data_IF_543690702464
#
_entry.id   IF_543690702464
#
_cell.length_a   1.000
_cell.length_b   1.000
_cell.length_c   1.000
_cell.angle_alpha   90.00
_cell.angle_beta   90.00
_cell.angle_gamma   90.00
#
_symmetry.space_group_name_H-M   'P 1'
#
loop_
_entity.id
_entity.type
_entity.pdbx_description
1 polymer ?
#
# COMPACT_ATOMS: atom_id res chain seq x y z
N UNK A 1 5.26 15.09 20.27
CA UNK A 1 6.26 15.47 19.58
C UNK A 1 6.00 15.17 17.68
N UNK A 2 6.32 15.97 16.95
CA UNK A 2 6.03 16.45 15.61
C UNK A 2 6.61 16.24 14.94
N UNK A 3 6.70 15.82 13.07
CA UNK A 3 7.65 16.73 12.65
C UNK A 3 8.01 18.08 12.11
N UNK A 4 8.93 18.29 11.97
CA UNK A 4 9.37 20.07 12.12
C UNK A 4 9.02 20.56 11.44
N UNK A 5 8.38 21.68 11.54
CA UNK A 5 7.43 22.88 11.01
C UNK A 5 8.35 23.21 9.86
N UNK A 6 9.59 23.06 9.83
CA UNK A 6 10.10 23.14 8.79
C UNK A 6 10.17 22.60 7.09
N UNK A 7 10.37 21.33 7.55
CA UNK A 7 10.16 20.26 7.08
C UNK A 7 9.06 19.49 6.11
N UNK A 8 8.93 19.60 5.01
CA UNK A 8 7.06 19.14 4.31
C UNK A 8 7.73 17.70 4.18
N UNK A 9 6.84 17.08 4.83
CA UNK A 9 6.89 15.09 4.58
C UNK A 9 6.03 15.11 3.12
N UNK A 10 5.92 14.73 2.03
CA UNK A 10 5.15 14.47 0.80
C UNK A 10 5.27 12.81 0.41
N UNK A 11 3.73 11.97 0.58
CA UNK A 11 3.91 10.31 0.78
C UNK A 11 3.39 10.36 -1.21
N UNK A 12 4.18 9.65 -1.63
CA UNK A 12 3.92 8.97 -2.92
C UNK A 12 2.76 7.86 -2.90
N UNK A 13 2.02 7.74 -3.75
CA UNK A 13 1.23 6.19 -3.14
C UNK A 13 0.37 6.02 -4.86
N UNK A 14 -0.46 5.43 -5.18
CA UNK A 14 -1.09 4.76 -5.76
C UNK A 14 -2.24 3.75 -6.07
N UNK A 15 -3.24 3.69 -6.51
CA UNK A 15 -4.25 2.84 -5.96
C UNK A 15 -3.68 1.27 -6.89
N UNK A 16 -2.49 0.86 -7.86
CA UNK A 16 -2.52 0.11 -8.71
C UNK A 16 -0.93 0.20 -8.49
N UNK A 17 -0.16 -0.93 -8.79
CA UNK A 17 1.01 -1.50 -9.29
C UNK A 17 1.03 -1.20 -10.44
N UNK A 18 2.40 -1.02 -11.19
CA UNK A 18 3.05 -0.78 -11.95
C UNK A 18 2.77 0.75 -12.84
N UNK A 19 2.20 1.64 -12.13
CA UNK A 19 1.47 2.95 -12.42
C UNK A 19 2.89 3.98 -12.12
N UNK A 20 4.22 3.50 -11.88
CA UNK A 20 5.20 4.12 -11.97
C UNK A 20 5.72 4.77 -10.58
N UNK A 21 5.12 4.76 -9.46
CA UNK A 21 4.92 5.26 -8.11
C UNK A 21 6.83 5.38 -8.04
N UNK A 22 7.06 4.34 -7.79
CA UNK A 22 9.46 4.35 -7.28
C UNK A 22 10.13 5.19 -7.79
N UNK A 23 9.34 4.89 -9.05
CA UNK A 23 10.55 5.90 -10.62
C UNK A 23 9.72 7.37 -10.75
N UNK A 24 8.51 7.56 -9.90
CA UNK A 24 8.33 9.09 -9.97
C UNK A 24 9.09 9.20 -8.54
N UNK A 25 8.70 8.84 -7.67
CA UNK A 25 9.47 9.57 -6.16
C UNK A 25 10.45 9.41 -6.42
N UNK A 26 11.31 8.87 -6.75
CA UNK A 26 12.93 9.23 -7.32
C UNK A 26 13.05 10.23 -7.64
N UNK A 27 12.47 10.44 -8.70
CA UNK A 27 12.87 11.42 -10.22
C UNK A 27 12.43 13.19 -9.26
N UNK A 28 10.81 12.40 -8.47
CA UNK A 28 10.36 13.80 -7.70
C UNK A 28 11.57 14.17 -6.61
N UNK A 29 12.08 13.46 -5.99
CA UNK A 29 13.03 13.82 -5.08
C UNK A 29 14.13 14.38 -5.46
N UNK A 30 14.92 13.92 -6.86
CA UNK A 30 16.03 14.71 -7.49
C UNK A 30 15.26 16.32 -8.33
N UNK A 31 13.81 16.13 -8.40
CA UNK A 31 13.26 17.37 -8.88
C UNK A 31 13.19 18.57 -7.83
N UNK A 32 13.08 18.18 -6.52
CA UNK A 32 12.99 19.11 -5.18
C UNK A 32 14.36 19.39 -5.34
N UNK A 33 15.42 18.66 -5.20
CA UNK A 33 16.79 18.90 -4.73
C UNK A 33 17.07 20.07 -5.79
N UNK A 34 16.76 19.96 -7.04
CA UNK A 34 17.44 20.77 -8.41
C UNK A 34 16.47 22.27 -7.73
N UNK A 35 15.22 21.79 -8.36
CA UNK A 35 14.71 23.43 -8.03
C UNK A 35 14.74 24.21 -7.02
N UNK A 36 14.21 23.99 -5.57
CA UNK A 36 14.18 24.36 -4.50
C UNK A 36 15.76 24.40 -3.41
N UNK A 37 17.17 23.75 -4.38
CA UNK A 37 18.15 24.22 -3.68
C UNK A 37 18.16 23.48 -2.52
N UNK A 38 17.40 23.06 -1.68
CA UNK A 38 17.37 22.54 -0.44
C UNK A 38 17.57 20.99 0.01
N UNK A 39 17.99 20.74 1.25
CA UNK A 39 18.40 19.28 1.83
C UNK A 39 17.63 18.38 1.78
N UNK A 40 17.09 17.40 0.69
CA UNK A 40 15.77 16.47 0.36
C UNK A 40 16.45 15.60 0.63
N UNK A 41 15.08 14.08 1.26
CA UNK A 41 15.34 13.00 1.58
C UNK A 41 14.53 12.62 0.52
N UNK A 42 15.28 10.96 0.08
CA UNK A 42 14.07 10.38 -0.24
C UNK A 42 14.34 9.17 0.58
N UNK A 43 12.61 8.22 0.81
CA UNK A 43 12.65 7.64 1.70
C UNK A 43 11.87 6.26 0.93
N UNK A 44 12.05 4.94 1.30
CA UNK A 44 11.48 3.76 0.37
C UNK A 44 10.82 2.86 1.74
N UNK A 45 9.35 2.88 2.04
CA UNK A 45 8.62 2.41 2.60
C UNK A 45 7.72 1.35 1.51
N UNK A 46 8.30 0.86 0.51
CA UNK A 46 6.91 0.11 -0.47
C UNK A 46 7.73 -1.34 0.05
N UNK A 47 7.09 -1.90 1.12
CA UNK A 47 6.82 -2.92 2.02
C UNK A 47 7.38 -4.40 0.72
N UNK A 48 6.13 -4.60 -0.43
CA UNK A 48 6.21 -5.12 -1.16
C UNK A 48 6.61 -5.66 -2.40
N UNK A 49 7.30 -4.13 -3.27
CA UNK A 49 8.08 -4.21 -3.70
C UNK A 49 9.41 -3.34 -3.20
N UNK A 50 9.93 -4.25 -2.32
CA UNK A 50 10.95 -3.55 -1.77
C UNK A 50 12.52 -3.41 -2.38
N UNK A 51 13.05 -2.58 -2.28
CA UNK A 51 14.95 -2.63 -3.31
C UNK A 51 14.58 -1.84 -4.30
N UNK A 52 13.17 -1.73 -4.77
CA UNK A 52 13.30 -1.63 -5.97
C UNK A 52 13.66 0.73 -6.08
N UNK A 53 13.60 0.90 -5.20
CA UNK A 53 14.54 2.23 -5.11
C UNK A 53 16.24 2.88 -5.32
N UNK A 54 16.45 1.27 -5.00
CA UNK A 54 17.88 0.68 -4.96
C UNK A 54 18.75 0.83 -5.80
N UNK A 55 17.35 0.12 -7.05
CA UNK A 55 17.72 0.09 -8.25
C UNK A 55 17.36 1.15 -9.11
N UNK A 56 16.74 2.06 -9.04
CA UNK A 56 16.17 3.19 -9.55
C UNK A 56 17.45 4.18 -9.48
N UNK A 57 17.85 3.96 -8.19
CA UNK A 57 18.33 5.42 -7.37
C UNK A 57 20.14 5.09 -7.75
N UNK A 58 20.71 3.76 -8.22
CA UNK A 58 21.77 3.14 -7.72
C UNK A 58 22.51 3.14 -6.75
N UNK A 59 21.83 2.95 -5.60
CA UNK A 59 22.72 3.30 -3.80
C UNK A 59 22.03 1.72 -3.56
N UNK A 60 23.20 1.43 -2.51
CA UNK A 60 23.29 0.57 -1.49
C UNK A 60 23.14 1.13 -0.13
N UNK A 61 21.69 0.68 0.67
CA UNK A 61 21.54 1.45 2.01
C UNK A 61 22.67 1.72 3.05
N UNK A 62 23.52 2.32 3.54
CA UNK A 62 24.19 2.28 4.49
C UNK A 62 23.45 1.63 5.36
N UNK A 63 21.97 2.21 6.46
CA UNK A 63 21.06 1.49 7.06
C UNK A 63 20.08 1.68 6.12
N UNK A 64 19.06 0.27 6.77
CA UNK A 64 17.87 0.63 6.49
C UNK A 64 16.72 0.64 7.62
N UNK A 65 15.52 0.97 6.77
CA UNK A 65 14.86 2.08 7.60
C UNK A 65 13.75 0.90 9.04
N UNK A 66 14.24 -0.05 9.13
CA UNK A 66 14.03 -1.35 10.61
C UNK A 66 15.62 -0.99 11.40
N UNK A 67 16.58 -0.90 10.79
CA UNK A 67 17.95 -0.20 11.73
C UNK A 67 18.03 0.68 12.41
N UNK A 68 17.34 2.01 11.40
CA UNK A 68 17.63 3.46 12.13
C UNK A 68 16.18 3.31 12.93
N UNK A 69 14.98 2.96 12.63
CA UNK A 69 13.89 2.37 13.89
C UNK A 69 14.46 2.16 14.84
N UNK A 70 15.52 0.85 15.15
CA UNK A 70 16.04 0.13 16.56
C UNK A 70 17.03 1.19 16.82
N UNK A 71 17.73 2.31 16.15
CA UNK A 71 18.60 3.18 16.47
C UNK A 71 18.69 3.91 18.02
N UNK A 72 19.38 3.68 18.90
CA UNK A 72 19.08 3.50 20.52
C UNK A 72 19.64 5.28 20.79
N UNK A 73 20.79 5.60 19.91
CA UNK A 73 21.81 6.48 20.33
C UNK A 73 21.08 8.30 19.43
N UNK A 74 21.39 8.95 20.02
CA UNK A 74 20.86 10.63 19.54
C UNK A 74 20.94 11.06 18.23
N UNK A 75 20.19 11.21 17.21
CA UNK A 75 20.15 11.93 16.08
C UNK A 75 21.07 13.21 16.14
N UNK A 76 21.80 13.24 15.45
CA UNK A 76 22.91 14.49 15.37
C UNK A 76 23.51 14.83 14.26
N UNK A 77 24.40 15.37 13.59
CA UNK A 77 25.28 15.92 12.53
C UNK A 77 26.01 14.40 12.01
N UNK A 78 26.98 13.76 13.07
CA UNK A 78 27.81 12.95 13.02
C UNK A 78 27.04 11.62 13.03
N UNK A 79 25.90 11.27 13.79
CA UNK A 79 25.25 10.06 13.95
C UNK A 79 24.11 9.82 12.15
N UNK A 80 24.04 11.49 11.99
CA UNK A 80 22.76 11.03 10.58
C UNK A 80 23.82 10.89 9.41
N UNK A 81 24.81 10.98 9.43
CA UNK A 81 25.96 10.87 8.62
C UNK A 81 25.83 9.00 7.79
N UNK A 82 25.84 8.80 9.39
CA UNK A 82 26.36 6.97 9.38
C UNK A 82 25.06 6.42 9.51
N UNK A 83 24.01 7.13 9.88
CA UNK A 83 22.35 6.65 9.36
C UNK A 83 22.21 6.60 7.74
N UNK A 84 22.15 7.83 7.07
CA UNK A 84 21.84 8.23 6.00
C UNK A 84 22.79 7.91 5.17
N UNK A 85 22.13 7.28 3.91
CA UNK A 85 22.64 7.26 2.27
C UNK A 85 23.10 8.16 1.55
N UNK A 86 23.91 8.95 1.27
CA UNK A 86 24.84 9.83 0.53
C UNK A 86 24.20 9.82 -1.48
N UNK A 87 23.37 10.18 -2.36
CA UNK A 87 23.43 10.16 -3.44
C UNK A 87 24.51 11.69 -4.54
N UNK A 88 25.29 10.61 -4.94
CA UNK A 88 26.38 11.65 -5.70
C UNK A 88 25.71 13.20 -6.00
N UNK A 89 24.20 13.41 -6.26
CA UNK A 89 23.58 14.63 -6.68
C UNK A 89 23.23 15.45 -5.42
N UNK A 90 23.40 14.77 -4.47
CA UNK A 90 23.17 15.57 -2.77
C UNK A 90 21.73 15.02 -2.23
N UNK A 91 21.32 14.15 -3.17
CA UNK A 91 20.23 13.23 -2.16
C UNK A 91 20.18 12.76 -1.47
N UNK A 92 19.72 12.43 -0.58
CA UNK A 92 19.58 11.94 0.61
C UNK A 92 19.08 10.30 0.40
N UNK A 93 19.20 9.49 0.67
CA UNK A 93 18.44 8.33 0.88
C UNK A 93 18.17 7.61 2.02
N UNK A 94 16.81 6.88 2.39
CA UNK A 94 17.07 5.40 3.52
C UNK A 94 16.04 4.89 2.62
N UNK A 95 16.84 3.57 2.26
CA UNK A 95 16.35 2.23 1.42
C UNK A 95 15.84 1.23 2.96
N UNK A 96 14.58 0.40 2.49
CA UNK A 96 13.92 -0.33 3.08
C UNK A 96 14.57 -1.52 3.62
N UNK A 97 15.60 -1.92 2.39
CA UNK A 97 16.45 -2.95 2.84
C UNK A 97 17.74 -2.96 2.06
N UNK A 98 18.94 -3.67 2.34
CA UNK A 98 20.17 -3.86 2.01
C UNK A 98 20.44 -5.04 0.48
N UNK A 99 18.92 -6.05 0.97
CA UNK A 99 19.26 -6.98 -0.40
C UNK A 99 17.42 -7.29 -0.93
N UNK A 100 17.18 -7.29 -1.73
CA UNK A 100 15.88 -7.13 -1.91
C UNK A 100 15.42 -8.47 -1.61
N UNK A 101 15.67 -9.90 -1.30
CA UNK A 101 15.71 -10.84 -0.80
C UNK A 101 14.66 -10.74 0.43
N UNK A 102 15.30 -9.74 1.54
CA UNK A 102 14.87 -9.78 2.62
C UNK A 102 13.95 -9.07 2.81
N UNK A 103 12.66 -9.94 3.72
CA UNK A 103 11.66 -8.48 4.05
C UNK A 103 12.14 -7.83 5.56
N UNK A 104 11.67 -6.52 5.79
CA UNK A 104 11.98 -6.25 6.81
C UNK A 104 11.09 -5.68 7.75
N UNK A 105 10.96 -6.25 8.93
CA UNK A 105 9.67 -5.99 9.85
C UNK A 105 9.91 -4.45 10.26
N UNK A 106 9.42 -3.28 9.88
CA UNK A 106 9.82 -2.23 9.97
C UNK A 106 8.36 -1.75 11.84
N UNK A 107 9.27 -1.63 12.56
CA UNK A 107 8.68 -1.15 13.72
C UNK A 107 8.16 0.92 13.53
N UNK A 108 6.63 0.75 12.89
CA UNK A 108 6.32 1.85 12.24
C UNK A 108 6.34 2.96 13.34
N UNK A 109 6.19 2.69 14.51
CA UNK A 109 6.12 4.22 15.44
C UNK A 109 7.45 4.34 16.45
N UNK A 110 8.44 3.56 16.10
CA UNK A 110 9.82 3.42 16.28
C UNK A 110 10.63 4.76 15.06
N UNK A 111 9.90 3.75 13.64
CA UNK A 111 10.80 4.50 12.78
C UNK A 111 10.22 6.10 12.68
N UNK A 112 8.96 5.95 12.93
CA UNK A 112 8.48 7.43 12.82
C UNK A 112 8.92 8.44 13.69
N UNK A 113 9.18 8.21 15.13
CA UNK A 113 9.80 8.44 16.01
C UNK A 113 11.54 9.32 15.91
N UNK A 114 12.04 8.46 15.14
CA UNK A 114 13.75 9.08 14.74
C UNK A 114 13.06 9.55 13.62
N UNK A 115 12.29 9.70 12.68
CA UNK A 115 11.80 10.59 11.48
C UNK A 115 11.48 11.99 12.19
N UNK A 116 10.82 12.34 13.18
CA UNK A 116 10.70 13.41 13.98
C UNK A 116 11.95 14.35 14.41
N UNK A 117 13.30 13.74 14.53
CA UNK A 117 13.94 14.25 14.60
C UNK A 117 15.47 14.40 13.38
N UNK A 118 15.19 12.99 12.15
CA UNK A 118 15.76 13.41 11.11
C UNK A 118 15.11 14.65 10.21
N UNK A 119 13.44 15.02 10.23
CA UNK A 119 13.27 16.06 9.90
C UNK A 119 13.62 17.38 10.14
N UNK A 120 14.80 17.58 11.24
CA UNK A 120 15.22 18.87 11.30
C UNK A 120 16.46 18.78 10.64
N UNK A 121 16.66 18.04 9.93
CA UNK A 121 18.30 18.19 8.97
C UNK A 121 17.02 18.25 7.40
N UNK A 122 16.04 18.17 7.01
CA UNK A 122 15.69 18.60 5.80
C UNK A 122 14.45 19.24 5.77
N UNK A 123 14.24 19.74 3.99
CA UNK A 123 13.19 20.73 4.04
C UNK A 123 12.31 19.50 3.84
N UNK A 124 12.56 18.84 2.63
CA UNK A 124 11.58 18.20 1.90
C UNK A 124 11.87 16.20 2.26
N UNK A 125 11.16 16.30 2.31
CA UNK A 125 10.91 14.20 2.65
C UNK A 125 10.08 14.02 1.94
N UNK A 126 10.44 12.70 0.55
CA UNK A 126 9.67 12.11 -0.10
C UNK A 126 9.50 10.70 0.59
N UNK A 127 8.68 10.20 0.41
CA UNK A 127 7.94 8.92 1.18
C UNK A 127 7.66 7.88 0.28
N UNK A 128 8.00 7.21 -0.45
CA UNK A 128 7.86 6.13 -1.88
C UNK A 128 6.57 4.99 -1.02
N UNK A 129 5.39 5.26 -0.77
CA UNK A 129 4.29 4.41 0.06
C UNK A 129 3.93 2.78 -0.65
N UNK A 130 4.66 2.94 -1.99
CA UNK A 130 3.99 1.63 -2.58
C UNK A 130 2.46 1.95 -2.83
N UNK A 131 1.43 0.77 -2.97
CA UNK A 131 -0.18 0.78 -3.47
C UNK A 131 -0.52 0.30 -2.18
N UNK A 132 0.17 -0.52 -1.28
CA UNK A 132 -0.35 -0.67 0.26
C UNK A 132 -0.71 -0.07 0.75
N UNK A 133 -2.00 -0.17 1.97
CA UNK A 133 -2.54 0.91 3.01
C UNK A 133 -2.12 -0.44 4.10
N UNK A 134 -0.93 0.05 4.94
CA UNK A 134 -0.88 -0.88 6.37
C UNK A 134 -0.79 0.20 7.68
N UNK A 135 -0.74 -0.48 8.43
CA UNK A 135 -1.01 0.28 9.60
C UNK A 135 0.60 1.39 9.41
N UNK A 136 1.37 0.93 9.33
CA UNK A 136 2.80 1.42 9.15
C UNK A 136 2.47 2.68 8.19
N UNK A 137 1.64 2.68 6.84
CA UNK A 137 1.35 3.81 6.51
C UNK A 137 0.55 4.80 6.50
N UNK A 138 -0.41 4.76 7.57
CA UNK A 138 -1.19 5.70 8.21
C UNK A 138 -0.71 6.68 8.91
N UNK A 139 0.66 6.01 9.64
CA UNK A 139 1.27 7.27 10.62
C UNK A 139 2.02 7.97 9.70
N UNK A 140 2.65 7.64 8.58
CA UNK A 140 3.06 8.83 7.64
C UNK A 140 2.51 9.96 6.93
N UNK A 141 0.96 9.24 6.65
CA UNK A 141 -0.31 10.23 5.93
C UNK A 141 -0.42 10.64 7.04
N UNK A 142 -0.52 10.87 8.28
CA UNK A 142 -1.25 11.41 9.32
C UNK A 142 -0.22 12.54 9.38
N UNK A 143 1.25 12.70 9.36
CA UNK A 143 2.30 13.42 9.62
C UNK A 143 3.02 14.09 7.62
N UNK A 144 1.80 13.56 6.86
CA UNK A 144 1.98 13.94 5.25
C UNK A 144 1.77 15.84 5.16
N UNK A 145 2.05 16.85 4.52
CA UNK A 145 2.06 17.86 4.34
C UNK A 145 1.27 17.73 2.79
N UNK A 146 1.41 16.71 2.13
CA UNK A 146 0.99 16.20 1.02
C UNK A 146 0.72 15.06 0.70
N UNK A 147 -0.02 14.44 -0.42
CA UNK A 147 -0.32 12.59 -1.07
C UNK A 147 -0.56 13.20 -2.13
N UNK A 148 0.57 12.63 -2.99
CA UNK A 148 0.86 12.58 -4.35
C UNK A 148 0.41 11.26 -4.42
N UNK A 149 -1.19 10.88 -5.03
CA UNK A 149 -1.66 9.70 -5.69
C UNK A 149 -1.43 9.97 -7.19
N UNK A 150 -0.49 8.94 -7.66
CA UNK A 150 -0.13 8.52 -8.75
C UNK A 150 -1.40 7.71 -9.40
N UNK A 151 -1.53 7.89 -10.73
CA UNK A 151 -2.76 7.20 -11.33
C UNK A 151 -1.99 7.15 -13.10
N UNK A 152 -2.45 6.55 -14.08
CA UNK A 152 -2.42 6.61 -15.18
C UNK A 152 -3.43 7.04 -16.22
N UNK A 153 -3.67 7.38 -17.63
CA UNK A 153 -5.01 7.89 -18.10
C UNK A 153 -6.09 6.44 -18.55
N UNK A 154 -5.87 5.32 -17.80
CA UNK A 154 -6.62 4.44 -18.02
C UNK A 154 -7.80 3.78 -16.95
N UNK A 155 -8.93 3.93 -17.84
CA UNK A 155 -10.20 3.71 -16.66
C UNK A 155 -10.09 2.65 -15.71
N UNK A 156 -9.53 1.76 -15.83
CA UNK A 156 -9.42 0.71 -14.70
C UNK A 156 -8.65 1.18 -13.43
N UNK A 157 -7.42 2.21 -13.80
CA UNK A 157 -6.41 2.45 -13.20
C UNK A 157 -7.09 3.92 -12.38
N UNK A 158 -7.35 4.65 -12.91
CA UNK A 158 -8.76 5.66 -12.36
C UNK A 158 -9.47 5.34 -11.33
N UNK A 159 -10.28 4.00 -11.30
CA UNK A 159 -11.09 3.57 -10.68
C UNK A 159 -10.86 2.94 -9.64
N UNK A 160 -9.06 2.20 -9.83
CA UNK A 160 -9.07 1.75 -8.73
C UNK A 160 -8.20 3.09 -7.76
N UNK A 161 -8.11 4.10 -8.31
CA UNK A 161 -7.13 5.24 -7.48
C UNK A 161 -8.62 6.09 -6.79
N UNK A 162 -9.44 5.51 -7.21
CA UNK A 162 -10.96 6.16 -6.17
C UNK A 162 -11.20 5.55 -5.71
N UNK A 163 -11.08 4.46 -5.63
CA UNK A 163 -11.66 3.52 -4.83
C UNK A 163 -10.32 3.83 -3.38
N UNK A 164 -9.43 3.62 -3.43
CA UNK A 164 -8.13 3.98 -2.39
C UNK A 164 -8.31 5.80 -1.68
N UNK A 165 -8.58 6.49 -2.88
CA UNK A 165 -9.11 7.63 -2.01
C UNK A 165 -9.89 7.38 -1.27
N UNK A 166 -11.24 6.93 -2.12
CA UNK A 166 -12.58 6.62 -0.86
C UNK A 166 -12.16 5.26 0.54
N UNK A 167 -11.52 5.24 0.65
CA UNK A 167 -10.66 4.12 1.69
C UNK A 167 -10.01 4.99 2.45
N UNK A 168 -9.10 5.73 2.44
CA UNK A 168 -8.32 6.58 3.14
C UNK A 168 -9.43 8.05 3.45
N UNK A 169 -10.31 8.17 2.78
CA UNK A 169 -11.22 9.40 3.40
C UNK A 169 -12.06 9.04 4.58
N UNK A 170 -12.62 7.69 3.97
CA UNK A 170 -13.18 6.59 5.20
C UNK A 170 -12.49 6.81 6.54
N UNK A 171 -11.37 6.49 6.26
CA UNK A 171 -10.15 6.23 7.19
C UNK A 171 -9.92 7.98 8.34
N UNK A 172 -10.67 8.96 7.99
CA UNK A 172 -10.49 10.30 8.33
C UNK A 172 -9.13 11.19 7.50
N UNK A 173 -8.32 10.55 6.71
CA UNK A 173 -7.74 11.10 5.70
C UNK A 173 -8.18 12.67 5.35
N UNK A 174 -7.77 13.79 5.33
CA UNK A 174 -8.48 15.12 4.82
C UNK A 174 -8.37 14.88 3.28
N UNK A 175 -9.39 15.36 2.33
CA UNK A 175 -9.79 15.19 0.58
C UNK A 175 -8.65 15.90 0.45
N UNK A 176 -8.50 16.97 0.77
CA UNK A 176 -7.49 18.31 0.33
C UNK A 176 -5.95 17.95 0.40
N UNK A 177 -5.70 17.25 1.19
CA UNK A 177 -4.05 16.59 1.17
C UNK A 177 -3.99 15.80 0.07
N UNK A 178 -5.01 15.11 -0.50
CA UNK A 178 -4.94 14.41 -2.11
C UNK A 178 -4.31 15.01 -2.99
N UNK A 179 -3.42 15.33 -3.95
CA UNK A 179 -2.91 16.00 -4.92
C UNK A 179 -2.92 14.83 -6.13
N UNK A 180 -3.57 14.57 -7.08
CA UNK A 180 -3.67 13.68 -8.16
C UNK A 180 -2.42 14.26 -9.30
N UNK A 181 -1.40 13.12 -9.77
CA UNK A 181 -0.25 13.35 -11.00
C UNK A 181 -0.72 12.35 -11.80
N UNK A 182 -1.17 12.30 -12.86
CA UNK A 182 -1.32 11.59 -13.99
C UNK A 182 -0.22 11.15 -14.82
N UNK A 183 0.54 9.73 -14.71
CA UNK A 183 1.55 9.30 -14.84
C UNK A 183 1.43 8.69 -16.38
N UNK A 184 2.45 8.08 -17.41
CA UNK A 184 2.37 7.83 -18.71
C UNK A 184 1.16 8.19 -19.08
N UNK A 185 0.92 9.50 -19.81
CA UNK A 185 -0.17 10.42 -20.34
C UNK A 185 0.29 10.12 -21.83
N UNK A 186 -0.56 9.62 -22.83
CA UNK A 186 -0.77 9.50 -24.27
C UNK A 186 -1.94 10.10 -24.91
N UNK A 187 -1.70 10.05 -25.91
CA UNK A 187 -2.89 10.55 -27.04
C UNK A 187 -4.11 10.15 -26.60
N UNK A 188 -4.59 8.69 -26.40
CA UNK A 188 -5.35 8.37 -26.57
C UNK A 188 -5.92 7.94 -25.67
N UNK A 189 -5.14 8.18 -24.12
CA UNK A 189 -6.03 8.18 -22.90
C UNK A 189 -6.79 8.55 -22.29
N UNK A 190 -7.40 8.77 -21.26
CA UNK A 190 -8.71 9.77 -20.57
C UNK A 190 -7.59 11.10 -20.45
N UNK A 191 -8.19 11.80 -21.15
CA UNK A 191 -7.92 13.63 -20.40
C UNK A 191 -8.02 13.90 -19.03
N UNK A 192 -6.78 14.80 -18.74
CA UNK A 192 -6.61 15.01 -17.43
C UNK A 192 -8.12 15.95 -16.57
N UNK A 193 -8.88 16.05 -17.63
CA UNK A 193 -10.04 17.21 -17.19
C UNK A 193 -11.35 16.33 -16.39
N UNK A 194 -11.14 14.84 -17.46
CA UNK A 194 -11.89 13.71 -16.89
C UNK A 194 -11.47 13.09 -15.53
N UNK A 195 -10.31 12.78 -15.77
CA UNK A 195 -9.57 12.00 -14.19
C UNK A 195 -10.14 12.94 -13.08
N UNK A 196 -9.62 14.40 -13.37
CA UNK A 196 -9.82 15.52 -12.06
C UNK A 196 -11.22 15.47 -11.55
N UNK A 197 -12.39 15.48 -12.61
CA UNK A 197 -14.17 14.87 -12.45
C UNK A 197 -14.08 13.84 -11.70
N UNK A 198 -13.49 12.74 -12.44
CA UNK A 198 -13.86 11.15 -11.66
C UNK A 198 -13.45 11.15 -10.45
N UNK A 199 -12.37 11.79 -10.06
CA UNK A 199 -11.36 11.82 -9.02
C UNK A 199 -11.73 12.70 -7.73
N UNK A 200 -12.43 13.82 -8.23
CA UNK A 200 -12.94 14.94 -7.50
C UNK A 200 -11.34 15.45 -6.24
N UNK A 201 -10.82 14.87 -7.20
CA UNK A 201 -9.26 16.14 -6.13
C UNK A 201 -8.73 16.54 -7.73
N UNK A 202 -7.53 17.53 -7.28
CA UNK A 202 -7.46 18.36 -8.33
C UNK A 202 -5.85 17.46 -8.86
N UNK A 203 -5.83 17.86 -9.82
CA UNK A 203 -4.97 17.42 -10.71
C UNK A 203 -3.16 18.33 -10.88
N UNK A 204 -2.67 18.30 -10.41
CA UNK A 204 -1.48 18.69 -10.15
C UNK A 204 -0.22 18.86 -10.97
N UNK A 205 -0.26 17.83 -11.96
CA UNK A 205 0.33 17.62 -13.23
C UNK A 205 0.08 16.14 -13.47
N UNK A 206 0.58 16.12 -15.27
CA UNK A 206 0.43 15.71 -15.92
C UNK A 206 1.86 14.92 -16.89
N UNK A 207 2.57 13.61 -16.86
CA UNK A 207 4.05 12.94 -17.01
C UNK A 207 3.59 12.29 -18.41
N UNK A 208 4.30 12.74 -19.60
CA UNK A 208 3.84 12.10 -20.80
C UNK A 208 4.70 10.97 -20.53
N UNK A 209 4.03 9.79 -21.32
CA UNK A 209 4.89 8.68 -21.53
C UNK A 209 6.19 8.87 -22.05
N UNK A 210 7.25 8.23 -21.76
CA UNK A 210 8.26 8.42 -22.26
C UNK A 210 9.54 6.83 -21.90
N UNK A 211 9.16 5.79 -22.83
CA UNK A 211 9.72 4.67 -22.41
C UNK A 211 10.80 4.52 -22.77
N UNK A 212 11.83 5.19 -23.45
CA UNK A 212 13.21 5.31 -24.36
C UNK A 212 13.86 6.10 -22.73
N UNK A 213 13.49 7.28 -22.42
CA UNK A 213 13.84 7.72 -21.39
C UNK A 213 13.85 7.01 -19.81
N UNK A 214 12.52 6.22 -19.53
CA UNK A 214 13.07 5.09 -18.60
C UNK A 214 13.75 4.37 -18.40
N UNK A 215 13.63 3.72 -19.72
CA UNK A 215 14.28 2.45 -19.81
C UNK A 215 16.05 2.68 -19.52
N UNK A 216 16.29 3.99 -20.40
CA UNK A 216 17.38 4.39 -20.00
C UNK A 216 17.96 4.43 -18.66
N UNK A 217 17.04 5.07 -18.40
CA UNK A 217 17.23 5.11 -16.66
C UNK A 217 17.46 4.34 -15.60
N UNK A 218 16.64 3.50 -15.67
CA UNK A 218 16.70 2.23 -15.29
C UNK A 218 17.87 1.20 -15.16
N UNK A 219 18.40 1.14 -16.81
CA UNK A 219 19.55 0.24 -16.88
C UNK A 219 21.03 1.33 -16.31
N UNK A 220 21.35 2.42 -16.18
CA UNK A 220 22.40 3.52 -15.26
C UNK A 220 22.18 3.63 -14.14
N UNK A 221 20.74 2.94 -13.44
CA UNK A 221 20.85 3.18 -11.80
C UNK A 221 20.72 4.68 -11.81
N UNK A 222 20.23 5.53 -12.33
CA UNK A 222 19.99 6.63 -12.34
C UNK A 222 19.02 8.04 -12.86
N UNK A 223 18.06 8.54 -12.01
CA UNK A 223 16.98 9.03 -11.90
C UNK A 223 17.22 10.24 -13.10
N UNK A 224 16.68 10.03 -14.39
CA UNK A 224 16.36 10.27 -15.09
C UNK A 224 16.46 11.88 -15.50
N UNK A 225 15.55 12.76 -14.32
CA UNK A 225 15.48 14.51 -13.81
C UNK A 225 17.23 14.85 -13.61
N UNK A 226 18.03 13.65 -13.70
CA UNK A 226 19.76 14.28 -13.56
C UNK A 226 20.49 14.28 -14.88
N UNK A 227 19.97 13.49 -15.58
CA UNK A 227 20.69 12.76 -16.66
C UNK A 227 19.96 13.44 -17.87
N UNK A 228 18.55 13.88 -18.08
CA UNK A 228 17.66 14.72 -19.33
C UNK A 228 17.19 15.38 -19.07
N UNK A 229 18.04 16.44 -18.57
CA UNK A 229 17.18 17.99 -18.38
C UNK A 229 16.37 18.24 -18.99
N UNK A 230 16.76 18.52 -20.63
CA UNK A 230 16.04 19.13 -21.39
C UNK A 230 14.22 18.15 -21.85
N UNK A 231 14.34 17.31 -21.18
CA UNK A 231 13.53 16.09 -22.10
C UNK A 231 12.02 16.86 -21.24
N UNK A 232 11.16 16.50 -22.49
CA UNK A 232 9.18 17.01 -21.48
C UNK A 232 8.88 16.21 -20.54
N UNK A 233 9.79 14.77 -20.75
CA UNK A 233 9.28 14.15 -18.84
C UNK A 233 9.74 15.07 -17.25
N UNK A 234 11.23 15.08 -18.50
CA UNK A 234 11.70 16.05 -17.14
C UNK A 234 11.21 17.75 -16.78
N UNK A 235 10.69 18.48 -17.42
CA UNK A 235 10.09 19.39 -17.51
C UNK A 235 8.90 19.47 -16.21
N UNK A 236 7.92 17.97 -16.98
CA UNK A 236 6.88 18.21 -15.98
C UNK A 236 7.20 17.51 -14.29
N UNK A 237 7.98 17.19 -14.18
CA UNK A 237 8.47 16.68 -12.82
C UNK A 237 8.69 18.48 -11.74
N UNK A 238 9.55 19.12 -13.08
CA UNK A 238 9.70 20.75 -12.54
C UNK A 238 8.81 21.38 -11.89
N UNK A 239 7.64 21.24 -12.97
CA UNK A 239 6.34 22.13 -13.31
C UNK A 239 5.67 21.33 -11.47
N UNK A 240 5.50 20.37 -11.73
CA UNK A 240 4.97 19.41 -10.40
C UNK A 240 5.59 20.11 -9.25
N UNK A 241 6.91 20.12 -8.62
CA UNK A 241 7.91 20.67 -7.87
C UNK A 241 7.05 22.03 -7.54
N UNK A 242 7.05 23.09 -8.91
CA UNK A 242 6.34 24.93 -8.34
C UNK A 242 5.16 24.88 -8.57
N UNK A 243 4.56 23.68 -8.97
CA UNK A 243 2.83 23.91 -8.19
C UNK A 243 2.55 23.81 -6.61
N UNK A 244 3.27 22.24 -6.28
CA UNK A 244 3.20 22.31 -4.53
C UNK A 244 4.28 23.40 -4.09
N UNK A 245 5.24 24.01 -4.53
CA UNK A 245 5.66 24.93 -3.52
C UNK A 245 5.24 26.26 -3.77
N UNK A 246 4.40 26.70 -4.81
CA UNK A 246 3.85 27.87 -4.53
C UNK A 246 2.48 28.20 -3.91
N UNK A 247 2.65 27.85 -2.62
CA UNK A 247 1.91 27.59 -1.34
C UNK A 247 0.92 26.78 -0.89
N UNK A 248 0.63 25.77 -1.64
CA UNK A 248 -0.14 24.15 -1.93
C UNK A 248 0.56 24.01 -0.54
N UNK A 249 2.11 23.61 -0.44
CA UNK A 249 2.35 22.76 0.90
C UNK A 249 2.15 23.59 1.79
N UNK A 250 2.71 24.17 2.34
CA UNK A 250 2.32 25.78 3.46
C UNK A 250 0.59 25.48 3.69
N UNK A 251 -0.55 25.93 2.66
CA UNK A 251 -1.69 25.78 2.90
C UNK A 251 -1.85 24.64 3.36
N UNK A 252 -1.73 23.43 2.93
CA UNK A 252 -2.53 22.31 3.34
C UNK A 252 -1.61 21.53 4.48
N UNK A 253 -0.58 21.88 5.02
CA UNK A 253 0.18 21.94 6.07
C UNK A 253 -0.42 22.47 7.39
N UNK A 254 -1.01 23.68 7.20
CA UNK A 254 -1.53 24.79 7.87
C UNK A 254 -2.78 23.87 8.16
N UNK A 255 -3.60 23.48 7.25
CA UNK A 255 -5.04 22.97 7.29
C UNK A 255 -5.30 22.04 8.85
N UNK A 256 -5.76 22.25 9.57
CA UNK A 256 -6.20 21.44 10.81
C UNK A 256 -6.67 20.32 10.98
N UNK A 257 -5.40 19.68 11.27
CA UNK A 257 -6.01 17.83 11.63
C UNK A 257 -6.94 17.68 12.55
N UNK A 258 -7.94 17.16 12.13
CA UNK A 258 -8.96 16.42 13.43
C UNK A 258 -7.59 15.79 13.81
N UNK A 259 -7.94 15.58 15.13
CA UNK A 259 -7.32 14.62 15.56
C UNK A 259 -8.46 13.29 15.57
N UNK A 260 -8.06 11.81 15.05
CA UNK A 260 -8.90 11.09 15.26
C UNK A 260 -9.63 11.11 16.75
N UNK A 261 -11.14 11.28 16.93
CA UNK A 261 -11.73 10.99 18.28
C UNK A 261 -11.86 9.38 18.16
N UNK A 262 -10.66 8.79 18.85
CA UNK A 262 -11.44 7.48 19.34
C UNK A 262 -12.24 7.99 20.89
N UNK A 263 -13.70 7.81 20.58
CA UNK A 263 -14.56 8.15 21.40
C UNK A 263 -14.19 7.01 22.56
N UNK A 264 -13.78 7.76 23.98
CA UNK A 264 -13.91 7.36 25.15
C UNK A 264 -15.30 6.77 25.32
N UNK A 265 -15.34 5.55 25.84
CA UNK A 265 -16.89 4.97 25.83
C UNK A 265 -17.40 5.87 27.64
N UNK A 266 -18.56 6.57 27.43
CA UNK A 266 -18.79 6.84 28.60
C UNK A 266 -18.71 6.04 30.10
N UNK A 267 -18.40 7.04 30.55
CA UNK A 267 -17.85 5.53 32.63
C UNK A 267 -19.19 5.03 32.13
N UNK A 268 -18.59 3.93 33.25
CA UNK A 268 -19.29 3.50 34.43
C UNK A 268 -18.79 3.29 35.34
N UNK A 269 -18.44 3.67 36.24
CA UNK A 269 -18.45 3.02 37.44
C UNK A 269 -19.69 2.35 38.16
N UNK A 270 -19.26 0.58 38.43
CA UNK A 270 -18.76 -0.21 39.72
C UNK A 270 -18.78 -1.70 39.63
N UNK A 271 -18.38 -2.28 40.32
CA UNK A 271 -17.85 -4.01 41.05
C UNK A 271 -16.76 -4.35 40.46
N UNK A 272 -16.23 -4.35 41.34
CA UNK A 272 -15.10 -5.67 41.44
C UNK A 272 -14.98 -6.66 41.44
N UNK A 273 -14.69 -7.09 40.71
CA UNK A 273 -13.69 -8.74 41.56
C UNK A 273 -12.83 -9.55 40.94
N UNK A 274 -11.18 -10.25 40.45
CA UNK A 274 -11.81 -11.76 40.06
C UNK A 274 -10.36 -11.59 38.67
N UNK A 275 -8.97 -11.92 39.23
CA UNK A 275 -8.22 -12.24 38.78
C UNK A 275 -8.22 -12.54 37.28
N UNK A 276 -6.41 -12.24 36.74
CA UNK A 276 -5.51 -13.53 35.90
C UNK A 276 -6.66 -13.09 34.49
N UNK A 277 -5.43 -12.56 33.47
CA UNK A 277 -5.43 -13.27 31.80
C UNK A 277 -5.31 -12.21 31.00
N UNK A 278 -4.13 -12.06 30.53
CA UNK A 278 -3.94 -12.45 28.96
C UNK A 278 -4.71 -11.34 28.04
N UNK A 279 -3.92 -10.06 27.70
CA UNK A 279 -3.74 -9.73 26.58
C UNK A 279 -5.09 -10.10 25.53
N UNK A 280 -5.78 -9.60 24.82
CA UNK A 280 -6.71 -9.62 23.90
C UNK A 280 -8.09 -8.83 24.29
N UNK A 281 -7.75 -7.75 23.70
CA UNK A 281 -8.72 -6.56 23.29
C UNK A 281 -8.36 -5.38 22.65
N UNK A 282 -8.70 -5.36 21.25
CA UNK A 282 -9.86 -5.81 20.06
C UNK A 282 -9.38 -5.80 18.96
N UNK A 283 -9.36 -7.37 18.38
CA UNK A 283 -10.03 -7.65 17.22
C UNK A 283 -11.60 -8.10 17.26
N UNK A 284 -12.48 -7.26 16.64
CA UNK A 284 -13.60 -7.43 16.30
C UNK A 284 -14.64 -6.63 15.19
N UNK A 285 -14.61 -7.89 13.80
CA UNK A 285 -14.80 -7.73 12.64
C UNK A 285 -15.10 -9.02 11.64
N UNK A 286 -13.94 -9.97 12.48
CA UNK A 286 -14.53 -11.34 11.57
C UNK A 286 -14.28 -12.72 12.30
N UNK A 287 -15.78 -13.39 12.13
CA UNK A 287 -16.18 -14.64 13.03
C UNK A 287 -14.66 -15.72 12.97
N UNK A 288 -14.01 -16.14 14.24
CA UNK A 288 -13.16 -17.23 14.24
C UNK A 288 -13.52 -18.51 13.21
N UNK A 289 -14.30 -18.61 12.79
CA UNK A 289 -14.28 -19.66 11.94
C UNK A 289 -14.53 -19.15 10.36
N UNK A 290 -14.45 -17.90 9.98
CA UNK A 290 -14.53 -16.97 8.63
C UNK A 290 -12.68 -16.77 8.80
N UNK A 291 -12.31 -16.81 9.72
CA UNK A 291 -10.66 -16.30 9.29
C UNK A 291 -9.62 -17.47 9.23
N UNK A 292 -10.24 -18.56 10.16
CA UNK A 292 -10.29 -20.21 9.80
C UNK A 292 -10.31 -20.62 8.12
N UNK A 293 -11.69 -20.60 7.41
CA UNK A 293 -11.42 -20.29 6.32
C UNK A 293 -10.85 -20.23 5.12
N UNK A 294 -10.91 -18.50 5.21
CA UNK A 294 -9.86 -17.96 4.56
C UNK A 294 -8.28 -18.21 4.53
N UNK A 295 -7.77 -18.89 5.61
CA UNK A 295 -6.84 -19.18 6.04
C UNK A 295 -6.51 -20.78 5.24
N UNK A 296 -7.41 -21.64 5.50
CA UNK A 296 -7.63 -23.00 4.84
C UNK A 296 -7.45 -22.67 3.11
N UNK A 297 -8.24 -21.69 2.67
CA UNK A 297 -8.48 -21.63 1.47
C UNK A 297 -7.33 -21.04 0.54
N UNK A 298 -6.27 -20.18 1.26
CA UNK A 298 -5.22 -19.45 0.93
C UNK A 298 -4.13 -20.51 0.64
N UNK A 299 -3.61 -21.52 2.10
CA UNK A 299 -3.33 -22.65 1.85
C UNK A 299 -3.54 -23.83 0.48
N UNK A 300 -4.80 -24.00 0.71
CA UNK A 300 -5.07 -24.84 -0.68
C UNK A 300 -4.98 -24.11 -2.23
N UNK A 301 -4.81 -22.82 -2.05
CA UNK A 301 -4.34 -22.36 -3.41
C UNK A 301 -2.70 -22.75 -3.51
N UNK A 302 -1.79 -22.62 -2.09
CA UNK A 302 -0.78 -22.59 -2.56
C UNK A 302 -0.06 -24.14 -2.96
N UNK A 303 -0.72 -25.49 -2.31
CA UNK A 303 -0.79 -26.76 -1.96
C UNK A 303 -1.29 -27.16 -3.92
N UNK A 304 -2.49 -27.28 -4.33
CA UNK A 304 -2.75 -27.42 -5.35
C UNK A 304 -2.88 -26.19 -6.46
N UNK A 305 -2.54 -26.77 -7.73
CA UNK A 305 -2.53 -25.55 -9.13
C UNK A 305 -4.03 -25.86 -9.84
N UNK A 306 -4.69 -25.48 -8.63
CA UNK A 306 -6.31 -25.35 -8.67
C UNK A 306 -6.51 -25.18 -10.65
N UNK A 307 -6.14 -24.30 -11.07
CA UNK A 307 -6.48 -23.57 -12.36
C UNK A 307 -5.90 -24.38 -13.62
N UNK A 308 -4.96 -25.40 -13.70
CA UNK A 308 -4.20 -26.14 -14.36
C UNK A 308 -5.42 -27.67 -14.10
N UNK A 309 -5.84 -27.95 -13.54
CA UNK A 309 -6.36 -29.25 -13.42
C UNK A 309 -7.81 -28.91 -13.35
N UNK A 310 -8.72 -27.55 -13.36
CA UNK A 310 -10.38 -27.04 -13.77
C UNK A 310 -9.47 -27.25 -15.80
N UNK A 311 -8.87 -26.82 -15.92
CA UNK A 311 -8.59 -26.86 -17.27
C UNK A 311 -8.63 -28.56 -17.98
N UNK A 312 -7.84 -29.02 -17.37
CA UNK A 312 -7.78 -30.55 -17.39
C UNK A 312 -9.10 -31.56 -17.08
N UNK A 313 -10.53 -30.59 -16.66
CA UNK A 313 -11.57 -31.81 -16.21
C UNK A 313 -12.73 -31.25 -17.23
N UNK A 314 -12.71 -30.92 -18.15
CA UNK A 314 -14.00 -30.33 -18.71
C UNK A 314 -14.33 -31.26 -19.64
N UNK A 315 -15.88 -31.43 -18.57
CA UNK A 315 -16.54 -32.49 -19.54
C UNK A 315 -16.71 -34.17 -19.30
N UNK A 316 -15.57 -34.43 -18.19
CA UNK A 316 -15.52 -35.65 -18.29
C UNK A 316 -16.09 -36.43 -16.61
N UNK A 317 -17.02 -36.46 -15.96
CA UNK A 317 -17.64 -36.85 -14.81
C UNK A 317 -16.79 -37.53 -13.71
N UNK A 318 -15.64 -38.72 -14.59
CA UNK A 318 -15.10 -39.24 -13.49
C UNK A 318 -13.71 -38.56 -13.18
N UNK A 319 -13.31 -37.36 -13.99
CA UNK A 319 -11.91 -36.50 -13.36
C UNK A 319 -12.68 -36.23 -12.74
N UNK A 320 -13.84 -35.34 -12.96
CA UNK A 320 -14.25 -34.01 -11.58
C UNK A 320 -14.70 -34.59 -11.01
N UNK A 321 -15.24 -36.04 -10.50
CA UNK A 321 -15.36 -36.70 -8.73
C UNK A 321 -14.00 -37.29 -8.67
N UNK A 322 -12.60 -37.37 -9.30
CA UNK A 322 -11.43 -37.46 -8.90
C UNK A 322 -10.59 -36.38 -8.30
N UNK A 323 -10.92 -34.97 -9.03
CA UNK A 323 -10.16 -33.83 -8.67
C UNK A 323 -11.19 -33.35 -7.40
N UNK A 324 -12.65 -33.48 -7.04
CA UNK A 324 -13.38 -33.16 -5.88
C UNK A 324 -12.58 -33.96 -4.49
N UNK A 325 -12.14 -35.56 -5.07
CA UNK A 325 -11.85 -36.26 -3.83
C UNK A 325 -10.89 -35.45 -3.23
N UNK A 326 -9.68 -35.39 -4.31
CA UNK A 326 -8.35 -34.89 -4.21
C UNK A 326 -8.64 -33.67 -2.83
N UNK A 327 -9.32 -32.51 -3.83
CA UNK A 327 -9.91 -31.51 -3.07
C UNK A 327 -9.77 -31.64 -1.84
N UNK A 328 -11.11 -32.35 -1.16
CA UNK A 328 -11.16 -33.06 -0.39
C UNK A 328 -10.55 -33.53 0.60
N UNK A 329 -9.91 -34.74 0.35
CA UNK A 329 -8.22 -34.85 1.22
C UNK A 329 -7.27 -33.41 1.32
N UNK A 330 -7.18 -32.95 0.89
CA UNK A 330 -6.50 -31.64 1.26
C UNK A 330 -6.97 -30.98 1.94
N UNK A 331 -8.33 -30.33 2.00
CA UNK A 331 -9.04 -29.45 2.99
C UNK A 331 -9.36 -30.24 4.31
N UNK A 332 -9.31 -31.29 4.25
CA UNK A 332 -9.40 -32.39 5.50
C UNK A 332 -8.23 -32.28 6.55
N UNK A 333 -6.85 -32.74 5.51
CA UNK A 333 -5.34 -32.47 5.98
C UNK A 333 -5.28 -31.19 6.85
N UNK A 334 -5.79 -30.10 5.82
CA UNK A 334 -5.63 -28.89 6.54
C UNK A 334 -6.56 -28.23 7.47
N UNK A 335 -7.37 -28.75 7.34
CA UNK A 335 -8.48 -28.36 8.67
C UNK A 335 -7.95 -29.55 10.17
N UNK A 336 -7.43 -30.07 9.93
CA UNK A 336 -6.70 -30.68 11.08
C UNK A 336 -6.17 -30.16 11.23
N UNK A 337 -5.07 -29.41 10.49
CA UNK A 337 -3.45 -29.12 11.28
C UNK A 337 -4.23 -27.25 11.77
N UNK A 338 -4.91 -26.85 11.20
CA UNK A 338 -5.06 -25.56 11.24
C UNK A 338 -6.61 -25.42 11.93
N UNK A 339 -7.14 -26.37 12.42
CA UNK A 339 -8.57 -26.15 13.02
C UNK A 339 -8.60 -26.33 14.40
N UNK A 340 -7.56 -26.50 15.39
CA UNK A 340 -7.36 -27.03 16.72
C UNK A 340 -8.39 -26.15 17.45
N UNK A 341 -9.05 -27.33 18.04
CA UNK A 341 -10.60 -27.48 18.60
C UNK A 341 -11.86 -27.24 18.39
N UNK A 342 -11.67 -27.12 16.88
CA UNK A 342 -13.11 -27.58 16.39
C UNK A 342 -13.90 -28.76 16.94
N UNK A 343 -15.55 -28.82 16.90
CA UNK A 343 -15.89 -30.26 17.15
C UNK A 343 -16.10 -30.88 15.70
N UNK A 344 -16.49 -31.96 15.81
CA UNK A 344 -16.70 -32.84 14.44
C UNK A 344 -17.55 -32.19 13.61
N UNK A 345 -18.84 -31.25 14.05
CA UNK A 345 -19.63 -31.08 13.80
C UNK A 345 -18.93 -30.00 12.57
N UNK A 346 -18.30 -29.11 13.55
CA UNK A 346 -17.76 -27.52 12.94
C UNK A 346 -16.60 -27.88 11.93
N UNK A 347 -16.23 -28.92 12.28
CA UNK A 347 -14.77 -29.41 11.12
C UNK A 347 -16.03 -30.11 9.71
N UNK A 348 -16.82 -30.83 10.19
CA UNK A 348 -17.66 -31.26 8.62
C UNK A 348 -18.26 -30.32 7.86
N UNK A 349 -18.41 -29.01 8.81
CA UNK A 349 -19.08 -27.93 8.18
C UNK A 349 -18.08 -26.79 7.15
N UNK A 350 -16.97 -26.69 7.95
CA UNK A 350 -15.93 -25.91 7.73
C UNK A 350 -15.77 -26.93 6.25
N UNK A 351 -15.33 -28.16 6.27
CA UNK A 351 -14.93 -28.74 4.81
C UNK A 351 -15.73 -28.82 4.15
N UNK A 352 -17.00 -28.84 4.01
CA UNK A 352 -18.24 -28.73 3.31
C UNK A 352 -17.81 -27.07 2.58
N UNK A 353 -18.25 -26.79 3.56
CA UNK A 353 -18.08 -25.11 2.87
C UNK A 353 -16.77 -24.56 2.18
N UNK A 354 -16.00 -24.58 2.40
CA UNK A 354 -14.19 -24.40 1.73
C UNK A 354 -14.47 -25.28 0.42
N UNK A 355 -15.10 -26.81 0.24
CA UNK A 355 -15.25 -27.64 -1.08
C UNK A 355 -15.85 -26.58 -1.69
N UNK A 356 -17.27 -26.44 -1.29
CA UNK A 356 -18.21 -25.97 -2.56
C UNK A 356 -17.64 -24.22 -3.12
N UNK A 357 -16.87 -23.74 -2.37
CA UNK A 357 -16.51 -22.30 -2.34
C UNK A 357 -15.09 -22.96 -3.55
N UNK A 358 -14.97 -23.77 -3.20
CA UNK A 358 -13.15 -23.79 -4.12
C UNK A 358 -14.10 -24.85 -5.04
N UNK A 359 -14.38 -25.42 -5.69
CA UNK A 359 -15.14 -26.53 -6.41
C UNK A 359 -16.21 -25.94 -7.29
N UNK A 360 -16.92 -25.46 -6.44
CA UNK A 360 -18.81 -25.04 -6.78
C UNK A 360 -19.10 -23.98 -7.30
N UNK A 361 -20.32 -23.50 -6.48
CA UNK A 361 -21.06 -22.26 -6.42
C UNK A 361 -20.91 -21.36 -4.93
N UNK A 362 -19.96 -21.57 -4.33
CA UNK A 362 -19.91 -21.21 -3.06
C UNK A 362 -21.04 -21.51 -2.21
N UNK A 363 -21.49 -20.26 -1.69
CA UNK A 363 -22.39 -20.17 -1.08
C UNK A 363 -24.07 -20.30 -1.34
N UNK A 364 -23.67 -20.34 -2.61
CA UNK A 364 -25.32 -20.77 -3.56
C UNK A 364 -25.45 -22.32 -3.46
N UNK A 365 -24.75 -22.91 -3.13
CA UNK A 365 -24.67 -24.61 -3.37
C UNK A 365 -25.79 -24.87 -2.53
N UNK A 366 -25.05 -24.75 -0.90
CA UNK A 366 -26.83 -25.00 0.22
C UNK A 366 -27.77 -24.44 0.06
N UNK A 367 -27.85 -23.40 -0.91
CA UNK A 367 -29.58 -23.11 -1.52
C UNK A 367 -29.86 -24.00 -2.76
N UNK A 368 -29.57 -23.98 -3.13
CA UNK A 368 -29.66 -25.12 -4.34
C UNK A 368 -29.84 -26.50 -3.76
N UNK A 369 -29.82 -26.92 -2.83
CA UNK A 369 -29.63 -28.41 -2.26
C UNK A 369 -31.31 -28.41 -1.43
N UNK A 370 -31.43 -27.44 -1.26
CA UNK A 370 -33.10 -26.85 -0.18
C UNK A 370 -33.98 -27.34 -1.53
N UNK A 371 -34.63 -28.44 -1.22
CA UNK A 371 -35.77 -28.46 -2.19
C UNK A 371 -37.09 -27.47 -1.90
N UNK A 372 -37.05 -26.95 -0.79
CA UNK A 372 -38.26 -25.43 -0.71
C UNK A 372 -37.64 -24.22 -1.41
N UNK A 373 -36.22 -23.98 -1.71
CA UNK A 373 -36.08 -22.91 -2.91
C UNK A 373 -36.17 -23.27 -3.89
N UNK A 374 -37.55 -22.59 -4.39
CA UNK A 374 -37.73 -22.85 -5.90
C UNK A 374 -36.92 -21.43 -6.92
N UNK A 375 -36.44 -20.20 -6.88
CA UNK A 375 -35.58 -19.60 -7.06
C UNK A 375 -34.81 -18.87 -6.40
N UNK A 376 -33.30 -18.74 -7.52
CA UNK A 376 -32.85 -18.10 -6.36
C UNK A 376 -31.92 -16.25 -7.02
N UNK A 377 -32.39 -15.49 -6.68
CA UNK A 377 -32.27 -14.51 -7.52
C UNK A 377 -30.93 -13.46 -6.58
N UNK A 378 -29.89 -13.27 -7.36
CA UNK A 378 -28.58 -13.05 -7.49
C UNK A 378 -29.12 -11.37 -7.97
N UNK A 379 -28.66 -10.34 -6.52
CA UNK A 379 -28.64 -8.51 -7.16
C UNK A 379 -27.30 -8.58 -7.57
N UNK A 380 -26.52 -7.68 -8.38
CA UNK A 380 -25.44 -7.32 -8.69
C UNK A 380 -25.21 -5.79 -7.92
N UNK A 381 -24.06 -5.78 -6.96
CA UNK A 381 -23.65 -4.64 -6.23
C UNK A 381 -23.87 -3.31 -6.52
N UNK A 382 -24.98 -3.13 -7.49
CA UNK A 382 -25.31 -1.58 -8.38
C UNK A 382 -26.35 -1.68 -8.10
N UNK A 383 -27.45 -2.66 -7.99
CA UNK A 383 -28.31 -2.75 -7.93
C UNK A 383 -29.03 -2.75 -6.26
N UNK A 384 -29.03 -2.40 -5.24
CA UNK A 384 -29.17 -2.42 -3.74
C UNK A 384 -29.54 -0.97 -3.22
#
# INVERSE_FOLDING_TARGET
MAISPKCHVICVMGGKGGVGKSVFAANLACAFLREMRAPTLLIDLDIKSCGDQNIITGLRPIKTVEEIATFQGAINPQSLKQLITPHPSGLSFIGAVTSPEFRPEIPGELFRKQLQHISQFYNYIIIDMGSQIEELHLGFIEDASSILMITTPEVLTVNQTRKTLSELMAATVPGDLFQIVVNKMVRNGLAPQAIQQSLRRPVIGSIPQDDAITYQALQTSTPFVLTQANSHVTGSYHHIVRQLTSGILQKLKSMSRPKPRIQEPAGENDLLTGKMGATNVIKKGMDPLTQLKMTIHNELIKEMDLKKDLMNTKGDPSKEKELRNKTMQAISVLTDRLGQGLSREERSRVIKEVLDESLGLGPLETLLADSKVSEIMVNGYDHI
#
